data_IF_242150768999
#
_entry.id   IF_242150768999
#
_cell.length_a   1.000
_cell.length_b   1.000
_cell.length_c   1.000
_cell.angle_alpha   90.00
_cell.angle_beta   90.00
_cell.angle_gamma   90.00
#
_symmetry.space_group_name_H-M   'P 1'
#
loop_
_entity.id
_entity.type
_entity.pdbx_description
1 polymer ?
#
# COMPACT_ATOMS: atom_id res chain seq x y z
N UNK A 1 3.77 25.12 14.81
CA UNK A 1 2.58 25.14 13.58
C UNK A 1 1.89 26.47 13.22
N UNK A 2 1.76 26.66 13.97
CA UNK A 2 1.19 28.23 13.55
C UNK A 2 2.23 28.98 12.11
N UNK A 3 3.52 28.98 12.39
CA UNK A 3 4.01 29.23 11.39
C UNK A 3 4.43 28.56 10.00
N UNK A 4 3.35 27.29 10.34
CA UNK A 4 3.49 26.26 8.63
C UNK A 4 2.12 26.65 8.22
N UNK A 5 1.41 26.78 8.89
CA UNK A 5 -0.14 27.47 8.54
C UNK A 5 0.27 28.74 7.63
N UNK A 6 1.07 29.73 8.61
CA UNK A 6 1.23 31.05 7.44
C UNK A 6 2.07 30.98 6.73
N UNK A 7 3.00 29.83 6.00
CA UNK A 7 3.68 28.93 5.11
C UNK A 7 2.83 29.21 3.88
N UNK A 8 1.60 28.95 3.94
CA UNK A 8 0.26 28.21 2.76
C UNK A 8 0.28 29.93 2.21
N UNK A 9 -0.54 29.81 0.93
CA UNK A 9 -0.50 30.89 -0.06
C UNK A 9 -1.88 31.44 0.47
N UNK A 10 -1.85 33.10 0.51
CA UNK A 10 -2.00 34.03 1.12
C UNK A 10 -3.37 34.37 0.43
N UNK A 11 -4.20 34.14 1.35
CA UNK A 11 -6.02 34.63 1.29
C UNK A 11 -6.90 33.28 1.04
N UNK A 12 -5.95 31.94 1.23
CA UNK A 12 -6.34 30.63 1.09
C UNK A 12 -7.50 30.34 2.29
N UNK A 13 -8.73 29.93 2.30
CA UNK A 13 -9.74 29.68 3.47
C UNK A 13 -9.73 28.84 4.35
N UNK A 14 -9.29 28.63 5.37
CA UNK A 14 -8.92 27.57 6.01
C UNK A 14 -9.71 27.40 7.09
N UNK A 15 -9.90 26.09 7.72
CA UNK A 15 -10.64 25.64 8.87
C UNK A 15 -9.92 24.97 10.18
N UNK A 16 -9.49 25.33 11.72
CA UNK A 16 -9.17 24.69 12.27
C UNK A 16 -9.97 23.69 13.11
N UNK A 17 -9.91 22.51 13.02
CA UNK A 17 -10.28 21.81 12.98
C UNK A 17 -10.09 20.60 14.85
N UNK A 18 -10.65 20.27 15.94
CA UNK A 18 -10.08 19.48 17.05
C UNK A 18 -10.85 18.36 16.41
N UNK A 19 -10.09 17.32 16.35
CA UNK A 19 -10.59 16.25 16.38
C UNK A 19 -10.80 14.97 17.33
N UNK A 20 -12.17 14.73 17.99
CA UNK A 20 -12.42 14.42 18.82
C UNK A 20 -13.26 12.81 19.18
N UNK A 21 -13.67 12.17 17.87
CA UNK A 21 -13.86 11.04 17.75
C UNK A 21 -13.24 10.99 16.09
N UNK A 22 -12.24 9.45 16.78
CA UNK A 22 -12.02 9.45 14.83
C UNK A 22 -12.53 7.83 14.59
N UNK A 23 -13.03 7.28 13.74
CA UNK A 23 -13.47 6.01 12.83
C UNK A 23 -13.79 4.84 14.25
N UNK A 24 -14.62 5.77 15.02
CA UNK A 24 -15.26 4.91 16.24
C UNK A 24 -17.03 4.59 15.72
N UNK A 25 -17.42 3.76 16.21
CA UNK A 25 -19.03 3.23 16.43
C UNK A 25 -19.46 3.81 17.97
N UNK A 26 -20.65 4.68 17.25
CA UNK A 26 -21.84 4.98 18.33
C UNK A 26 -22.51 6.17 17.98
N UNK A 27 -23.83 6.25 18.49
CA UNK A 27 -24.47 7.76 18.19
C UNK A 27 -23.87 9.08 18.89
N UNK A 28 -23.00 8.84 20.08
CA UNK A 28 -21.73 10.14 20.12
C UNK A 28 -23.19 11.24 20.67
N UNK A 29 -23.96 10.85 21.03
CA UNK A 29 -25.17 11.92 21.49
C UNK A 29 -24.32 12.72 22.70
N UNK A 30 -24.00 11.79 23.68
CA UNK A 30 -23.47 12.42 24.88
C UNK A 30 -22.70 13.65 24.08
N UNK A 31 -21.82 13.30 23.55
CA UNK A 31 -20.29 13.65 23.33
C UNK A 31 -20.80 15.57 22.47
N UNK A 32 -22.07 15.39 21.50
CA UNK A 32 -22.23 16.04 20.81
C UNK A 32 -22.76 17.29 21.71
N UNK A 33 -24.07 16.59 22.66
CA UNK A 33 -24.38 17.53 23.62
C UNK A 33 -23.63 18.43 24.74
N UNK A 34 -22.11 17.76 24.52
CA UNK A 34 -20.73 18.41 25.80
C UNK A 34 -20.42 19.42 24.97
N UNK A 35 -20.07 19.25 24.07
CA UNK A 35 -19.91 20.20 22.66
C UNK A 35 -20.48 21.45 22.51
N UNK A 36 -21.78 21.49 22.81
CA UNK A 36 -22.55 22.46 22.61
C UNK A 36 -22.83 23.43 23.73
N UNK A 37 -23.05 22.39 24.90
CA UNK A 37 -22.33 23.01 26.28
C UNK A 37 -21.43 23.71 26.33
N UNK A 38 -20.49 23.44 25.62
CA UNK A 38 -19.14 24.47 26.11
C UNK A 38 -18.95 25.51 24.62
N UNK A 39 -20.21 25.93 24.25
CA UNK A 39 -20.35 26.66 23.05
C UNK A 39 -19.66 26.40 22.30
N UNK A 40 -19.38 25.65 21.57
CA UNK A 40 -18.71 25.21 20.07
C UNK A 40 -20.41 24.99 19.46
N UNK A 41 -19.77 25.73 18.44
CA UNK A 41 -21.28 25.89 17.63
C UNK A 41 -21.69 25.22 15.92
N UNK A 42 -20.26 24.51 15.59
CA UNK A 42 -20.27 24.24 14.57
C UNK A 42 -19.48 22.58 14.53
N UNK A 43 -19.63 21.33 14.35
CA UNK A 43 -18.56 20.23 13.89
C UNK A 43 -18.48 19.70 12.39
N UNK A 44 -17.65 19.45 12.27
CA UNK A 44 -17.32 18.03 10.46
C UNK A 44 -17.21 16.99 11.22
N UNK A 45 -18.81 16.72 10.57
CA UNK A 45 -19.25 15.07 11.06
C UNK A 45 -19.09 14.33 9.55
N UNK A 46 -18.07 12.89 9.68
CA UNK A 46 -18.17 12.16 8.53
C UNK A 46 -17.69 13.57 7.31
N UNK A 47 -17.19 14.18 7.25
CA UNK A 47 -16.80 15.26 5.83
C UNK A 47 -17.26 16.33 5.89
N UNK A 48 -19.29 16.69 6.37
CA UNK A 48 -19.97 17.14 6.21
C UNK A 48 -19.89 18.34 7.39
N UNK A 49 -19.88 20.01 7.38
CA UNK A 49 -20.06 20.66 8.13
C UNK A 49 -21.64 20.90 8.76
N UNK A 50 -21.95 20.48 9.90
CA UNK A 50 -23.07 20.59 10.52
C UNK A 50 -22.90 21.85 12.17
N UNK A 51 -24.33 22.29 12.10
CA UNK A 51 -24.76 22.97 13.33
C UNK A 51 -24.73 22.00 14.45
N UNK A 52 -23.86 22.32 15.59
CA UNK A 52 -24.33 21.26 16.82
C UNK A 52 -25.76 22.13 17.37
N UNK A 53 -26.61 22.69 16.95
CA UNK A 53 -27.67 23.52 17.95
C UNK A 53 -28.63 21.99 17.14
N UNK A 54 -28.50 21.48 16.36
CA UNK A 54 -29.16 20.25 15.58
C UNK A 54 -28.47 19.46 14.80
N UNK A 55 -27.55 18.42 15.49
CA UNK A 55 -26.51 17.66 14.97
C UNK A 55 -27.31 16.21 14.27
N UNK A 56 -26.80 15.94 13.25
CA UNK A 56 -27.32 14.71 12.49
C UNK A 56 -28.04 13.21 13.62
N UNK A 57 -28.39 12.68 13.51
CA UNK A 57 -28.78 11.28 13.87
C UNK A 57 -27.52 10.71 13.54
N UNK A 58 -26.31 10.13 14.19
CA UNK A 58 -25.51 9.19 14.31
C UNK A 58 -26.04 7.64 14.33
N UNK A 59 -25.56 6.82 13.56
CA UNK A 59 -26.51 5.07 13.41
C UNK A 59 -25.31 4.50 14.73
N UNK A 60 -25.62 3.80 15.25
CA UNK A 60 -24.76 3.14 16.25
C UNK A 60 -23.95 1.97 15.49
N UNK A 61 -24.20 1.53 14.63
CA UNK A 61 -23.32 0.29 14.02
C UNK A 61 -22.31 1.01 13.14
N UNK A 62 -22.02 2.25 12.89
CA UNK A 62 -21.68 2.96 11.78
C UNK A 62 -20.54 3.37 12.62
N UNK A 63 -19.48 3.54 11.90
CA UNK A 63 -17.95 4.20 12.23
C UNK A 63 -18.35 5.52 12.19
N UNK A 64 -18.02 6.77 12.82
CA UNK A 64 -18.30 8.40 12.61
C UNK A 64 -16.84 8.74 13.17
N UNK A 65 -16.75 9.98 12.24
CA UNK A 65 -15.53 10.88 12.88
C UNK A 65 -16.01 12.44 12.90
N UNK A 66 -16.01 12.87 14.30
CA UNK A 66 -16.43 14.31 14.43
C UNK A 66 -15.24 14.93 15.16
N UNK A 67 -15.16 16.24 14.74
CA UNK A 67 -14.45 16.99 14.69
C UNK A 67 -15.18 18.46 14.46
N UNK A 68 -14.47 19.19 15.85
CA UNK A 68 -15.31 20.03 16.09
C UNK A 68 -14.43 21.85 15.34
N UNK A 69 -15.18 22.53 14.79
CA UNK A 69 -14.69 23.51 13.67
C UNK A 69 -14.73 25.00 15.23
N UNK A 70 -12.60 24.95 15.59
CA UNK A 70 -12.00 25.88 16.70
C UNK A 70 -12.15 27.36 16.05
N UNK A 71 -12.02 27.12 15.04
CA UNK A 71 -11.39 28.42 13.73
C UNK A 71 -11.63 28.46 12.31
N UNK A 72 -12.26 29.70 11.79
CA UNK A 72 -12.62 29.76 10.44
C UNK A 72 -11.57 31.10 9.93
N UNK A 73 -10.26 30.72 9.14
CA UNK A 73 -9.31 32.14 8.78
C UNK A 73 -9.35 32.09 7.55
N UNK A 74 -8.79 33.34 7.45
CA UNK A 74 -8.01 33.49 5.73
C UNK A 74 -6.41 33.56 6.26
N UNK A 75 -5.42 32.89 5.36
CA UNK A 75 -4.27 32.93 5.73
C UNK A 75 -3.66 34.46 5.44
N UNK A 76 -3.46 35.22 6.22
CA UNK A 76 -2.60 36.42 6.35
C UNK A 76 -1.59 36.59 7.57
N UNK A 77 -0.51 37.76 7.77
CA UNK A 77 0.75 37.49 8.23
C UNK A 77 0.03 38.09 9.78
N UNK A 78 -1.37 38.95 10.10
CA UNK A 78 -1.92 39.38 11.26
C UNK A 78 -2.40 38.47 12.14
N UNK A 79 -2.13 37.12 11.45
CA UNK A 79 -3.06 36.25 12.84
C UNK A 79 -2.48 35.55 13.98
N UNK A 80 -0.93 35.55 13.41
CA UNK A 80 -0.17 34.69 14.64
C UNK A 80 -0.79 34.87 15.90
N UNK A 81 -1.09 35.22 16.54
CA UNK A 81 -1.74 34.94 18.15
C UNK A 81 -3.18 34.72 18.26
N UNK A 82 -3.81 35.05 17.17
CA UNK A 82 -4.89 34.22 17.00
C UNK A 82 -5.13 32.99 16.68
N UNK A 83 -4.56 32.57 16.03
CA UNK A 83 -3.87 30.98 15.95
C UNK A 83 -3.68 30.36 16.74
N UNK A 84 -2.27 31.02 17.51
CA UNK A 84 -2.08 30.33 18.51
C UNK A 84 -3.12 29.70 19.67
N UNK A 85 -3.74 30.79 20.25
CA UNK A 85 -5.07 30.69 21.02
C UNK A 85 -6.33 29.75 20.37
N UNK A 86 -6.60 29.88 19.24
CA UNK A 86 -7.10 28.75 18.22
C UNK A 86 -6.56 27.42 18.84
N UNK A 87 -5.33 27.36 18.19
CA UNK A 87 -4.08 25.97 18.42
C UNK A 87 -4.26 25.04 19.84
N UNK A 88 -3.88 26.06 20.73
CA UNK A 88 -4.11 25.97 22.40
C UNK A 88 -5.66 24.99 22.39
N UNK A 89 -6.53 25.71 21.95
CA UNK A 89 -7.94 25.48 22.17
C UNK A 89 -8.22 23.79 21.83
N UNK A 90 -7.82 24.15 20.13
CA UNK A 90 -7.59 22.61 19.63
C UNK A 90 -7.04 21.57 20.17
N UNK A 91 -5.88 21.97 20.69
CA UNK A 91 -4.90 20.62 21.03
C UNK A 91 -5.64 20.22 22.61
N UNK A 92 -6.14 20.94 23.21
CA UNK A 92 -6.44 20.93 24.84
C UNK A 92 -8.26 19.74 24.41
N UNK A 93 -8.91 20.46 23.59
CA UNK A 93 -10.29 19.83 23.27
C UNK A 93 -10.07 18.17 22.97
N UNK A 94 -8.62 18.10 21.90
CA UNK A 94 -9.30 17.04 21.20
C UNK A 94 -7.75 16.25 22.41
N UNK A 95 -7.27 16.39 22.97
CA UNK A 95 -6.23 15.26 23.99
C UNK A 95 -3.97 15.86 22.66
N UNK A 96 -4.54 16.56 22.22
CA UNK A 96 -3.15 17.05 21.61
C UNK A 96 -3.04 16.36 19.70
N UNK A 97 -4.10 17.03 19.38
CA UNK A 97 -4.13 17.26 18.00
C UNK A 97 -5.27 17.67 17.21
N UNK A 98 -4.43 18.47 15.76
CA UNK A 98 -5.34 19.25 15.44
C UNK A 98 -5.24 19.16 13.88
N UNK A 99 -6.19 19.78 13.33
CA UNK A 99 -6.40 19.43 11.72
C UNK A 99 -6.71 20.67 11.20
N UNK A 100 -5.61 21.10 10.04
CA UNK A 100 -6.33 21.88 9.33
C UNK A 100 -6.71 21.87 7.91
N UNK A 101 -8.00 22.27 7.29
CA UNK A 101 -8.41 22.04 6.37
C UNK A 101 -8.81 22.78 5.44
N UNK A 102 -9.31 22.72 4.18
CA UNK A 102 -9.90 23.70 3.24
C UNK A 102 -10.83 24.05 3.47
N UNK A 103 -11.47 25.07 3.13
CA UNK A 103 -13.31 25.34 3.35
C UNK A 103 -13.56 25.10 1.73
N UNK A 104 -12.76 25.46 0.62
CA UNK A 104 -13.26 25.61 -0.48
C UNK A 104 -13.48 24.21 -1.00
N UNK A 105 -11.77 23.22 -1.13
CA UNK A 105 -12.13 21.95 -1.57
C UNK A 105 -11.86 20.86 -0.90
N UNK A 106 -12.78 20.52 -0.87
CA UNK A 106 -12.89 18.78 0.16
C UNK A 106 -11.96 18.24 -0.07
N UNK A 107 -10.99 17.89 -1.31
CA UNK A 107 -10.34 16.83 -1.74
C UNK A 107 -8.98 17.26 -1.85
N UNK A 108 -8.18 18.72 -0.97
CA UNK A 108 -7.25 19.04 -1.27
C UNK A 108 -6.67 18.38 0.81
N UNK A 109 -5.06 18.14 0.40
CA UNK A 109 -4.41 17.26 1.33
C UNK A 109 -4.68 18.41 2.88
N UNK A 110 -5.17 17.66 3.17
CA UNK A 110 -5.04 18.00 5.27
C UNK A 110 -3.87 18.24 5.62
N UNK A 111 -3.84 19.19 6.60
CA UNK A 111 -2.67 19.79 7.40
C UNK A 111 -2.90 18.77 9.20
N UNK A 112 -2.16 17.93 9.30
CA UNK A 112 -2.19 17.14 10.72
C UNK A 112 -1.23 18.15 11.46
N UNK A 113 -1.49 18.22 12.69
CA UNK A 113 -0.77 18.61 13.86
C UNK A 113 -0.70 17.60 15.37
N UNK A 114 0.44 17.80 15.88
CA UNK A 114 -0.02 16.68 16.68
C UNK A 114 1.06 17.72 18.16
N UNK A 115 0.68 17.72 19.08
CA UNK A 115 1.83 18.21 20.56
C UNK A 115 2.43 16.91 21.07
N UNK A 116 2.23 16.13 20.48
CA UNK A 116 2.89 14.41 21.45
C UNK A 116 3.33 14.09 20.05
N UNK A 117 3.31 13.97 18.92
CA UNK A 117 4.23 13.10 17.59
C UNK A 117 4.42 14.03 16.89
N UNK A 118 5.01 15.25 17.50
CA UNK A 118 5.61 16.31 16.05
C UNK A 118 6.82 16.24 16.67
N UNK A 119 7.18 16.65 15.08
CA UNK A 119 9.17 16.89 14.67
C UNK A 119 9.22 18.63 15.37
N UNK A 120 10.47 18.82 16.31
CA UNK A 120 10.33 20.29 16.84
C UNK A 120 11.00 20.84 15.44
N UNK A 121 11.53 20.35 14.37
CA UNK A 121 12.67 20.96 13.92
C UNK A 121 11.35 21.16 12.41
N UNK A 122 11.16 20.46 12.10
CA UNK A 122 10.68 21.11 10.61
C UNK A 122 8.73 20.80 10.97
N UNK A 123 8.44 20.59 11.93
CA UNK A 123 7.18 20.86 12.65
C UNK A 123 5.80 19.62 12.01
N UNK A 124 6.45 18.52 11.10
CA UNK A 124 5.92 17.05 10.59
C UNK A 124 5.40 16.63 11.88
N UNK A 125 4.18 16.39 12.00
CA UNK A 125 3.06 15.70 12.78
C UNK A 125 3.06 14.65 12.32
N UNK A 126 2.47 13.11 13.06
CA UNK A 126 2.19 12.21 12.90
C UNK A 126 0.68 11.67 14.18
N UNK A 127 -0.41 10.98 13.36
CA UNK A 127 -0.92 10.28 14.52
C UNK A 127 -0.62 9.34 15.82
N UNK A 128 -1.11 9.28 16.88
CA UNK A 128 -0.45 7.88 17.38
C UNK A 128 -0.48 6.63 16.77
N UNK A 129 0.34 6.15 17.88
CA UNK A 129 1.12 5.31 17.24
C UNK A 129 0.14 3.87 17.95
N UNK A 130 -1.09 3.58 16.70
CA UNK A 130 -1.71 2.44 17.21
C UNK A 130 -1.48 0.98 16.04
N UNK A 131 -2.11 0.11 16.68
CA UNK A 131 -1.48 -0.99 15.91
C UNK A 131 -2.01 -1.12 13.96
N UNK A 132 -3.05 -0.71 13.72
CA UNK A 132 -3.68 -0.05 12.69
C UNK A 132 -2.69 0.36 11.31
N UNK A 133 -1.75 1.40 12.27
CA UNK A 133 -0.91 2.06 11.66
C UNK A 133 0.14 1.16 10.86
N UNK A 134 0.34 0.04 11.17
CA UNK A 134 1.10 -1.03 11.27
C UNK A 134 0.82 -1.92 10.25
N UNK A 135 -0.17 -1.74 9.56
CA UNK A 135 -1.51 -2.93 8.73
C UNK A 135 -1.19 -2.31 7.55
N UNK A 136 -0.78 -3.31 6.38
CA UNK A 136 -0.79 -2.25 4.92
C UNK A 136 -2.29 -3.11 4.56
N UNK A 137 -2.99 -3.75 5.09
CA UNK A 137 -4.35 -3.99 4.92
C UNK A 137 -5.64 -3.37 5.48
N UNK A 138 -4.74 -2.27 6.32
CA UNK A 138 -5.62 -0.82 6.81
C UNK A 138 -5.42 0.43 5.89
N UNK A 139 -6.61 0.97 5.63
CA UNK A 139 -5.84 2.17 4.59
C UNK A 139 -4.75 3.45 5.57
N UNK A 140 -5.60 3.28 7.35
CA UNK A 140 -4.27 4.05 7.93
C UNK A 140 -3.16 3.42 8.42
N UNK A 141 -2.92 2.23 7.66
CA UNK A 141 -1.49 2.27 7.66
C UNK A 141 -0.66 2.13 5.90
N UNK A 142 -1.65 1.71 5.11
CA UNK A 142 -1.07 1.16 4.15
C UNK A 142 -0.55 2.81 3.41
N UNK A 143 0.51 2.24 1.99
CA UNK A 143 0.93 3.65 1.21
C UNK A 143 -0.34 3.74 0.67
N UNK A 144 -0.29 5.08 0.66
CA UNK A 144 -1.64 6.03 -0.26
C UNK A 144 -1.26 5.81 -2.07
N UNK A 145 -0.01 5.31 -2.48
CA UNK A 145 0.27 5.07 -3.66
C UNK A 145 0.09 3.88 -4.29
N UNK A 146 0.05 2.62 -3.42
CA UNK A 146 -0.34 1.53 -3.97
C UNK A 146 -1.22 0.80 -3.26
N UNK A 147 -1.94 1.29 -2.34
CA UNK A 147 -2.94 0.84 -1.34
C UNK A 147 -2.72 -0.37 -0.69
N UNK A 148 -1.54 -0.28 0.00
CA UNK A 148 -0.70 -1.44 0.85
C UNK A 148 -0.33 -2.74 -0.28
N UNK A 149 -0.60 -2.44 -1.82
CA UNK A 149 0.09 -3.65 -2.24
C UNK A 149 1.58 -3.76 -2.94
N UNK A 150 2.27 -2.89 -2.51
CA UNK A 150 3.86 -2.88 -2.53
C UNK A 150 4.37 -2.62 -3.61
N UNK A 151 3.68 -3.01 -4.61
CA UNK A 151 4.23 -3.06 -6.09
C UNK A 151 3.32 -2.14 -7.00
N UNK A 152 3.81 -1.34 -7.94
CA UNK A 152 3.30 -0.83 -8.87
C UNK A 152 3.57 -1.56 -9.89
N UNK A 153 1.92 -1.95 -10.84
CA UNK A 153 1.73 -2.47 -12.09
C UNK A 153 1.67 -1.57 -13.05
N UNK A 154 2.84 -1.86 -13.83
CA UNK A 154 3.53 -0.95 -15.33
C UNK A 154 3.52 -2.04 -16.83
N UNK A 155 3.13 -1.27 -17.68
CA UNK A 155 3.11 -2.06 -18.99
C UNK A 155 4.67 -1.51 -19.30
N UNK A 156 5.49 -3.28 -19.29
CA UNK A 156 6.67 -3.72 -19.68
C UNK A 156 7.09 -3.36 -20.58
N UNK A 157 7.91 -2.16 -21.43
CA UNK A 157 8.62 -1.89 -22.92
C UNK A 157 8.92 -3.57 -23.28
N UNK A 158 9.55 -3.98 -22.94
CA UNK A 158 10.28 -5.38 -23.31
C UNK A 158 9.52 -6.27 -23.54
N UNK A 159 7.99 -6.76 -22.50
CA UNK A 159 7.53 -7.46 -23.26
C UNK A 159 6.36 -6.74 -24.37
N UNK A 160 5.94 -5.96 -24.54
CA UNK A 160 5.27 -5.22 -25.23
C UNK A 160 6.07 -5.31 -26.50
N UNK A 161 7.18 -5.12 -26.74
CA UNK A 161 8.19 -5.30 -27.93
C UNK A 161 7.95 -6.94 -28.03
N UNK A 162 8.08 -7.95 -29.13
CA UNK A 162 7.86 -9.13 -29.44
C UNK A 162 8.92 -9.60 -30.14
N UNK A 163 9.30 -8.61 -30.70
CA UNK A 163 10.66 -9.00 -31.65
C UNK A 163 11.32 -8.03 -32.47
N UNK A 164 12.17 -7.40 -31.86
CA UNK A 164 13.49 -6.05 -32.18
C UNK A 164 13.86 -6.38 -33.99
N UNK A 165 14.10 -7.41 -34.15
CA UNK A 165 14.50 -7.39 -35.81
C UNK A 165 13.08 -7.20 -36.72
N UNK A 166 12.06 -7.22 -36.02
CA UNK A 166 10.76 -6.80 -36.87
C UNK A 166 11.07 -5.31 -37.34
N UNK A 167 10.03 -4.83 -38.26
CA UNK A 167 10.02 -3.35 -38.58
C UNK A 167 8.52 -3.38 -37.47
N UNK A 168 8.41 -1.85 -36.89
CA UNK A 168 7.11 -1.69 -36.30
C UNK A 168 5.26 -1.55 -38.01
N UNK A 169 5.59 -1.71 -38.90
CA UNK A 169 4.58 -2.18 -39.54
C UNK A 169 4.64 -3.89 -39.65
N UNK A 170 5.78 -4.43 -39.49
CA UNK A 170 5.89 -5.82 -39.95
C UNK A 170 5.17 -6.90 -38.47
N UNK A 171 4.85 -5.57 -37.43
CA UNK A 171 4.30 -6.30 -36.29
C UNK A 171 5.64 -6.48 -34.64
N UNK A 172 6.44 -5.40 -35.04
CA UNK A 172 7.28 -5.47 -33.52
C UNK A 172 6.57 -5.33 -32.23
N UNK A 173 4.96 -4.61 -32.47
CA UNK A 173 4.66 -4.29 -31.52
C UNK A 173 3.00 -4.84 -31.78
N UNK A 174 2.38 -5.91 -31.35
CA UNK A 174 1.42 -6.21 -31.61
C UNK A 174 -0.11 -5.54 -31.45
N UNK A 175 -0.40 -5.39 -32.86
CA UNK A 175 -1.58 -4.73 -32.93
C UNK A 175 -1.56 -2.95 -33.69
N UNK A 176 -0.38 -2.63 -33.22
CA UNK A 176 0.28 -1.66 -33.71
C UNK A 176 1.28 -1.80 -35.05
N UNK A 177 0.39 -2.69 -35.60
CA UNK A 177 1.05 -3.40 -37.38
C UNK A 177 0.54 -2.69 -38.84
N UNK A 178 0.71 -3.54 -39.37
CA UNK A 178 -0.15 -3.28 -40.75
C UNK A 178 -1.89 -3.54 -40.70
N UNK A 179 -1.92 -5.16 -40.10
CA UNK A 179 -3.37 -5.38 -39.97
C UNK A 179 -4.17 -4.34 -38.82
N UNK A 180 -3.63 -3.78 -37.93
CA UNK A 180 -4.67 -2.44 -37.21
C UNK A 180 -4.51 -1.00 -38.44
N UNK A 181 -5.18 -0.68 -39.47
CA UNK A 181 -4.92 0.05 -40.38
C UNK A 181 -5.00 1.71 -39.65
N UNK A 182 -5.77 1.44 -38.16
CA UNK A 182 -5.66 3.09 -37.49
C UNK A 182 -4.36 3.49 -36.81
N UNK A 183 -3.70 2.19 -36.02
CA UNK A 183 -2.85 2.75 -35.58
C UNK A 183 -1.50 3.01 -36.41
N UNK A 184 -1.71 2.11 -37.29
CA UNK A 184 -0.76 2.13 -38.51
C UNK A 184 -0.25 3.63 -39.08
N UNK A 185 -1.21 3.94 -39.33
CA UNK A 185 -1.70 5.46 -39.82
C UNK A 185 -0.95 6.26 -38.95
N UNK A 186 -1.17 6.37 -37.67
CA UNK A 186 -1.09 7.16 -36.64
C UNK A 186 0.76 6.74 -36.26
N UNK A 187 1.17 5.55 -37.21
CA UNK A 187 2.78 5.74 -36.90
C UNK A 187 3.20 5.96 -37.77
N UNK A 188 2.40 5.72 -39.22
CA UNK A 188 3.43 6.93 -40.69
C UNK A 188 3.02 8.43 -40.69
N UNK A 189 2.27 9.12 -39.84
CA UNK A 189 1.83 10.47 -39.68
C UNK A 189 3.46 11.06 -38.63
N UNK A 190 3.89 9.71 -37.20
CA UNK A 190 4.57 10.29 -36.38
C UNK A 190 5.87 10.19 -37.25
N UNK A 191 5.88 8.89 -37.97
CA UNK A 191 7.43 9.04 -38.88
C UNK A 191 7.63 10.20 -39.94
N UNK A 192 7.08 10.18 -40.38
CA UNK A 192 6.74 11.61 -41.20
C UNK A 192 7.25 12.93 -40.19
N UNK A 193 6.80 13.08 -39.12
CA UNK A 193 7.34 14.50 -38.44
C UNK A 193 8.61 14.02 -38.07
N UNK A 194 8.88 12.39 -37.40
CA UNK A 194 10.19 12.72 -36.18
C UNK A 194 11.45 12.04 -37.51
N UNK A 195 11.02 11.67 -38.85
CA UNK A 195 11.74 10.95 -40.18
C UNK A 195 12.48 10.37 -39.54
N UNK A 196 11.81 8.94 -38.81
CA UNK A 196 12.27 7.37 -39.13
C UNK A 196 11.34 6.73 -40.06
N UNK A 197 11.90 5.88 -40.83
CA UNK A 197 11.45 4.81 -41.17
C UNK A 197 10.77 3.95 -40.29
N UNK A 198 9.15 3.40 -40.79
CA UNK A 198 8.74 2.46 -40.35
C UNK A 198 8.56 1.26 -40.80
N UNK A 199 9.59 0.74 -41.81
CA UNK A 199 10.07 -0.13 -42.27
C UNK A 199 11.03 -0.98 -41.88
N UNK A 200 12.17 0.10 -41.46
CA UNK A 200 13.27 -0.22 -41.09
C UNK A 200 13.44 -1.55 -39.37
N UNK A 201 13.84 -2.43 -39.11
CA UNK A 201 13.73 -3.30 -37.90
C UNK A 201 13.77 -2.26 -36.08
N UNK A 202 13.18 -2.84 -36.21
CA UNK A 202 13.07 -1.51 -34.75
C UNK A 202 14.19 -1.37 -33.32
N UNK A 203 14.93 -2.93 -34.12
CA UNK A 203 16.41 -2.81 -33.21
C UNK A 203 17.38 -1.47 -33.77
N UNK A 204 17.13 -1.04 -34.67
CA UNK A 204 17.91 -0.11 -35.97
C UNK A 204 17.39 1.20 -35.77
N UNK A 205 16.41 1.59 -34.91
CA UNK A 205 15.88 2.92 -34.49
C UNK A 205 16.44 3.60 -33.69
N UNK A 206 16.67 4.97 -33.46
CA UNK A 206 17.11 5.83 -32.66
C UNK A 206 16.15 5.73 -31.50
N UNK A 207 17.05 5.86 -30.42
CA UNK A 207 16.74 5.87 -28.47
C UNK A 207 15.67 6.97 -28.55
N UNK A 208 15.69 8.03 -29.21
CA UNK A 208 14.87 9.02 -29.44
C UNK A 208 13.54 8.41 -29.97
N UNK A 209 13.30 8.51 -31.01
CA UNK A 209 12.67 7.67 -32.27
C UNK A 209 11.29 6.16 -31.00
N UNK A 210 12.45 5.20 -30.09
CA UNK A 210 12.01 4.20 -29.45
C UNK A 210 11.29 4.93 -28.19
N UNK A 211 11.72 6.12 -27.41
CA UNK A 211 11.08 7.05 -26.54
C UNK A 211 9.93 7.74 -26.45
N UNK A 212 9.71 8.59 -28.21
CA UNK A 212 8.42 8.78 -28.46
C UNK A 212 7.53 7.55 -28.83
N UNK A 213 7.65 6.85 -29.90
CA UNK A 213 6.85 5.57 -29.79
C UNK A 213 6.38 4.92 -28.40
N UNK A 214 6.83 4.50 -27.63
CA UNK A 214 6.48 4.10 -26.11
C UNK A 214 5.96 5.21 -25.32
N UNK A 215 6.45 6.12 -25.05
CA UNK A 215 5.94 6.78 -23.95
C UNK A 215 5.21 8.28 -24.71
N UNK A 216 5.30 8.73 -26.09
CA UNK A 216 4.13 9.80 -26.78
C UNK A 216 5.47 10.90 -26.39
N UNK A 217 4.82 12.18 -27.68
CA UNK A 217 5.47 13.23 -27.65
C UNK A 217 5.33 14.66 -26.74
N UNK A 218 4.70 13.81 -25.64
CA UNK A 218 4.72 14.78 -24.12
C UNK A 218 3.59 16.17 -24.49
N UNK A 219 3.92 17.44 -25.24
CA UNK A 219 2.94 18.58 -25.30
C UNK A 219 3.25 18.50 -26.87
N UNK A 220 3.94 18.11 -27.61
CA UNK A 220 4.39 18.22 -29.33
C UNK A 220 2.99 17.68 -30.16
N UNK A 221 2.91 18.94 -30.73
CA UNK A 221 1.24 18.88 -31.60
C UNK A 221 1.75 18.15 -32.72
N UNK A 222 1.45 16.90 -33.45
CA UNK A 222 1.69 16.35 -34.76
C UNK A 222 0.32 16.11 -35.33
N UNK A 223 0.77 16.56 -36.63
CA UNK A 223 -0.20 16.18 -37.89
C UNK A 223 -0.36 14.67 -38.51
N UNK A 224 -1.83 14.41 -37.29
CA UNK A 224 -2.43 12.64 -37.98
C UNK A 224 -3.05 13.24 -39.47
N UNK A 225 -2.98 12.30 -40.18
CA UNK A 225 -3.66 12.01 -41.28
C UNK A 225 -4.80 10.59 -40.87
N UNK A 226 -6.11 11.13 -41.04
CA UNK A 226 -6.80 9.73 -40.49
C UNK A 226 -7.71 9.37 -41.78
N UNK A 227 -7.90 8.22 -42.27
CA UNK A 227 -8.50 7.93 -43.70
C UNK A 227 -9.76 6.91 -43.27
N UNK A 228 -11.01 7.66 -42.94
CA UNK A 228 -12.05 6.66 -42.94
C UNK A 228 -12.59 5.24 -44.35
N UNK A 229 -13.46 5.11 -43.72
CA UNK A 229 -13.57 3.24 -44.87
C UNK A 229 -13.95 4.24 -46.10
N UNK A 230 -14.39 5.24 -45.84
CA UNK A 230 -15.19 5.73 -47.71
C UNK A 230 -13.88 6.35 -48.24
N UNK A 231 -12.42 6.25 -48.30
CA UNK A 231 -11.62 7.14 -48.80
C UNK A 231 -10.99 8.69 -47.83
N UNK A 232 -12.39 9.13 -47.61
CA UNK A 232 -12.43 10.60 -47.14
C UNK A 232 -10.85 10.61 -46.44
N UNK A 233 -9.92 11.59 -46.16
CA UNK A 233 -8.96 12.24 -45.31
C UNK A 233 -9.13 13.29 -44.60
N UNK A 234 -9.50 12.93 -43.40
CA UNK A 234 -9.16 13.92 -42.30
C UNK A 234 -8.25 13.88 -41.58
N UNK A 235 -7.44 15.31 -41.23
CA UNK A 235 -6.66 15.75 -40.62
C UNK A 235 -6.63 16.62 -39.37
N UNK A 236 -5.85 16.09 -38.26
CA UNK A 236 -6.01 16.46 -37.02
C UNK A 236 -4.83 16.88 -36.01
N UNK A 237 -4.63 17.66 -35.47
CA UNK A 237 -3.65 18.06 -34.52
C UNK A 237 -3.60 17.58 -33.02
N UNK A 238 -2.91 16.56 -32.75
CA UNK A 238 -2.97 16.54 -31.39
C UNK A 238 -1.83 15.71 -30.74
N UNK A 239 -1.38 15.56 -29.58
CA UNK A 239 0.16 15.26 -29.21
C UNK A 239 -0.20 13.30 -29.00
N UNK A 240 0.78 12.98 -29.52
CA UNK A 240 1.16 11.52 -29.59
C UNK A 240 1.22 10.89 -27.94
N UNK A 241 0.00 9.97 -27.79
CA UNK A 241 0.34 9.56 -26.11
C UNK A 241 1.22 8.30 -26.08
N UNK A 242 1.77 8.32 -27.09
CA UNK A 242 2.66 6.31 -26.47
C UNK A 242 1.78 5.60 -26.71
N UNK A 243 2.63 4.38 -27.63
CA UNK A 243 1.73 2.80 -27.13
C UNK A 243 1.42 2.70 -25.59
N UNK A 244 2.02 3.07 -24.93
CA UNK A 244 2.27 2.52 -23.22
C UNK A 244 1.34 3.19 -22.53
N UNK A 245 1.19 4.17 -22.55
CA UNK A 245 0.14 5.36 -22.18
C UNK A 245 -1.33 4.79 -22.66
N UNK A 246 -1.27 4.41 -24.44
CA UNK A 246 -2.57 3.78 -24.86
C UNK A 246 -2.73 2.44 -24.61
N UNK A 247 -1.93 1.79 -23.61
CA UNK A 247 -2.50 0.48 -23.01
C UNK A 247 -2.67 0.59 -22.12
N UNK A 248 -1.88 1.63 -20.99
CA UNK A 248 -2.45 1.94 -19.49
C UNK A 248 -3.98 2.30 -19.75
N UNK A 249 -4.39 3.21 -20.51
CA UNK A 249 -5.57 4.18 -20.68
C UNK A 249 -6.62 2.88 -21.15
N UNK A 250 -6.21 1.79 -21.70
CA UNK A 250 -7.41 1.35 -22.22
C UNK A 250 -7.79 0.14 -21.40
N UNK A 251 -6.91 -0.50 -20.44
CA UNK A 251 -6.24 -1.27 -19.67
C UNK A 251 -7.02 -0.72 -18.18
N UNK A 252 -7.75 0.91 -17.63
CA UNK A 252 -8.20 1.20 -16.94
C UNK A 252 -10.13 1.49 -17.33
N UNK A 253 -9.60 1.69 -18.51
CA UNK A 253 -11.24 2.13 -19.37
C UNK A 253 -12.19 1.12 -19.80
N UNK A 254 -11.27 0.09 -20.00
CA UNK A 254 -12.17 -1.49 -20.72
C UNK A 254 -12.75 -2.21 -20.25
N UNK A 255 -14.29 -1.90 -20.30
CA UNK A 255 -15.27 -2.64 -19.27
C UNK A 255 -15.30 -4.69 -20.33
N UNK A 256 -14.74 -4.90 -21.52
CA UNK A 256 -14.37 -6.03 -21.73
C UNK A 256 -13.33 -6.70 -20.92
N UNK A 257 -13.83 -8.05 -20.41
CA UNK A 257 -13.10 -9.07 -19.53
C UNK A 257 -11.84 -9.67 -20.60
N UNK A 258 -12.15 -9.77 -21.42
CA UNK A 258 -11.16 -10.27 -23.00
C UNK A 258 -10.13 -9.01 -23.22
N UNK A 259 -10.22 -8.18 -23.51
CA UNK A 259 -9.30 -7.17 -23.74
C UNK A 259 -8.63 -6.87 -22.71
N UNK A 260 -9.18 -6.91 -21.29
CA UNK A 260 -8.09 -6.78 -19.97
C UNK A 260 -7.05 -7.93 -20.02
N UNK A 261 -7.74 -9.14 -19.90
CA UNK A 261 -6.54 -10.43 -19.92
C UNK A 261 -5.75 -10.20 -21.18
N UNK A 262 -5.93 -10.21 -22.29
CA UNK A 262 -4.89 -9.57 -23.53
C UNK A 262 -3.93 -8.51 -22.74
N UNK A 263 -4.37 -7.41 -22.97
CA UNK A 263 -3.23 -6.44 -21.45
C UNK A 263 -2.62 -6.85 -20.83
N UNK A 264 -3.31 -7.35 -19.59
CA UNK A 264 -2.44 -7.89 -18.98
C UNK A 264 -1.25 -8.77 -19.02
N UNK A 265 -1.00 -9.65 -19.59
CA UNK A 265 -0.06 -10.46 -20.75
C UNK A 265 1.51 -9.56 -20.79
N UNK A 266 1.39 -8.18 -20.78
CA UNK A 266 2.77 -7.60 -20.87
C UNK A 266 2.61 -6.43 -19.70
N UNK A 267 1.96 -6.47 -18.69
CA UNK A 267 1.68 -6.03 -17.25
C UNK A 267 3.15 -6.67 -16.27
N UNK A 268 4.05 -6.03 -16.05
CA UNK A 268 5.34 -6.27 -14.50
C UNK A 268 4.95 -5.86 -13.56
N UNK A 269 5.48 -6.07 -12.60
CA UNK A 269 5.32 -5.38 -11.49
C UNK A 269 6.64 -5.02 -11.23
N UNK A 270 6.43 -3.82 -10.41
CA UNK A 270 7.97 -3.26 -9.90
C UNK A 270 7.36 -2.71 -8.49
N UNK A 271 8.48 -3.03 -7.41
CA UNK A 271 8.38 -2.10 -6.59
C UNK A 271 7.65 -0.61 -6.18
N UNK A 272 6.82 -0.41 -5.62
CA UNK A 272 6.28 0.96 -5.53
C UNK A 272 7.46 1.64 -5.20
N UNK A 273 7.70 2.94 -6.05
CA UNK A 273 8.20 3.68 -5.87
C UNK A 273 8.36 4.77 -4.66
N UNK A 274 6.87 4.77 -3.92
CA UNK A 274 6.69 5.59 -2.62
C UNK A 274 7.34 4.89 -1.68
N UNK A 275 6.86 3.66 -1.36
CA UNK A 275 6.99 2.61 -0.38
C UNK A 275 8.16 1.98 -0.33
N UNK A 276 9.06 1.94 -1.91
CA UNK A 276 9.54 1.12 -1.98
C UNK A 276 9.72 -0.52 -2.24
N UNK A 277 8.69 -0.78 -2.01
CA UNK A 277 8.50 -2.41 -1.50
C UNK A 277 7.26 -2.68 0.10
N UNK A 278 7.73 -1.86 0.62
CA UNK A 278 7.12 -1.86 2.32
C UNK A 278 6.36 -2.26 2.71
N UNK A 279 5.04 -1.85 1.53
CA UNK A 279 3.73 -1.52 1.89
C UNK A 279 2.86 -0.71 2.74
N UNK A 280 3.66 -0.07 3.63
CA UNK A 280 3.29 1.11 4.84
C UNK A 280 3.73 2.41 4.08
N UNK A 281 3.04 3.30 4.70
CA UNK A 281 3.04 4.88 4.75
C UNK A 281 4.49 5.02 5.39
N UNK A 282 4.65 6.93 4.95
CA UNK A 282 5.75 7.04 5.25
C UNK A 282 5.97 6.74 7.05
N UNK A 283 5.01 7.32 8.14
CA UNK A 283 5.14 7.61 9.35
C UNK A 283 5.56 6.11 9.75
N UNK A 284 4.92 5.27 9.43
CA UNK A 284 5.13 3.81 9.89
C UNK A 284 6.13 3.06 9.32
N UNK A 285 6.45 3.43 8.24
CA UNK A 285 7.85 2.75 8.07
C UNK A 285 9.02 3.28 8.97
N UNK A 286 9.07 4.80 9.77
CA UNK A 286 10.01 5.63 10.64
C UNK A 286 9.43 4.98 11.79
N UNK A 287 8.96 4.23 12.20
CA UNK A 287 8.71 3.46 13.82
C UNK A 287 9.61 2.54 14.11
N UNK A 288 10.61 2.65 15.32
CA UNK A 288 11.93 1.58 15.36
C UNK A 288 11.45 1.06 16.61
N UNK A 289 11.54 -0.12 16.27
CA UNK A 289 12.14 -0.84 17.96
C UNK A 289 13.77 -1.08 17.80
N UNK A 290 14.25 -0.20 19.10
CA UNK A 290 15.53 0.12 19.50
C UNK A 290 15.83 0.72 18.23
N UNK A 291 16.95 0.16 17.62
CA UNK A 291 17.51 0.98 16.23
C UNK A 291 17.42 0.69 14.95
N UNK A 292 15.84 -0.70 15.05
CA UNK A 292 16.04 -1.05 13.36
C UNK A 292 14.20 -0.50 13.20
N UNK A 293 14.11 -0.26 12.25
CA UNK A 293 12.85 -0.01 11.65
C UNK A 293 11.81 -1.54 11.03
N UNK A 294 10.59 -0.75 11.42
CA UNK A 294 9.59 -2.34 11.31
C UNK A 294 9.67 -2.86 9.75
N UNK A 295 9.60 -2.17 8.67
CA UNK A 295 10.24 -2.73 7.32
C UNK A 295 11.63 -3.35 7.59
N UNK A 296 12.13 -3.17 8.07
CA UNK A 296 13.61 -4.10 8.14
C UNK A 296 13.29 -5.38 8.79
N UNK A 297 12.56 -5.26 9.85
CA UNK A 297 12.42 -6.13 11.01
C UNK A 297 11.39 -7.63 9.86
N UNK A 298 10.44 -6.79 9.10
CA UNK A 298 9.76 -7.86 8.58
C UNK A 298 10.81 -8.54 7.00
N UNK A 299 11.75 -7.58 7.04
CA UNK A 299 12.31 -8.40 5.58
C UNK A 299 13.80 -9.25 5.79
N UNK A 300 13.60 -9.41 7.62
CA UNK A 300 14.70 -10.22 7.95
C UNK A 300 14.29 -11.92 7.59
N UNK A 301 15.01 -12.80 7.22
CA UNK A 301 14.67 -13.92 7.68
C UNK A 301 14.12 -14.36 9.00
N UNK A 302 13.29 -15.49 8.96
CA UNK A 302 12.59 -16.04 10.52
C UNK A 302 13.88 -16.36 11.04
N UNK A 303 14.92 -17.21 10.70
CA UNK A 303 15.96 -17.23 11.35
C UNK A 303 16.79 -15.73 12.21
N UNK A 304 16.99 -14.76 11.60
CA UNK A 304 17.56 -13.62 12.38
C UNK A 304 16.67 -12.52 12.53
N UNK A 305 14.98 -12.99 12.13
CA UNK A 305 14.32 -12.12 13.05
C UNK A 305 14.36 -13.08 14.35
N UNK A 306 14.72 -14.15 14.66
CA UNK A 306 14.36 -14.77 15.79
C UNK A 306 15.24 -14.29 16.98
N UNK A 307 17.03 -14.36 16.02
CA UNK A 307 17.75 -13.91 17.01
C UNK A 307 17.92 -12.28 17.33
N UNK A 308 17.06 -11.18 16.38
CA UNK A 308 16.83 -10.51 16.83
C UNK A 308 15.89 -10.33 18.13
N UNK A 309 15.16 -10.48 18.42
CA UNK A 309 13.82 -10.74 19.36
C UNK A 309 14.01 -11.59 20.50
N UNK A 310 15.04 -11.82 20.27
CA UNK A 310 16.07 -12.96 21.59
C UNK A 310 16.65 -11.70 22.34
N UNK A 311 17.76 -10.97 21.15
CA UNK A 311 18.40 -10.15 22.02
C UNK A 311 17.92 -8.98 21.84
N UNK A 312 16.96 -8.79 22.34
CA UNK A 312 15.76 -7.00 22.09
C UNK A 312 15.67 -7.11 23.85
N UNK A 313 16.98 -6.29 24.28
CA UNK A 313 16.83 -5.45 26.04
C UNK A 313 15.95 -4.55 25.64
N UNK A 314 14.84 -4.53 26.59
CA UNK A 314 14.02 -3.72 26.79
C UNK A 314 13.58 -3.68 28.54
N UNK A 315 13.80 -2.34 29.05
CA UNK A 315 13.54 -1.65 30.43
C UNK A 315 12.38 -1.22 30.56
N UNK A 316 12.58 -1.98 32.00
CA UNK A 316 11.10 -0.79 32.73
C UNK A 316 10.16 -0.91 32.42
N UNK A 317 9.04 -0.12 32.15
CA UNK A 317 7.62 -0.18 31.45
C UNK A 317 7.61 -0.71 30.35
N UNK A 318 8.15 -0.31 29.22
CA UNK A 318 8.44 -0.86 27.99
C UNK A 318 8.39 -2.58 27.91
N UNK A 319 9.12 -2.97 29.34
CA UNK A 319 9.76 -4.69 28.53
C UNK A 319 8.57 -5.11 29.40
N UNK A 320 7.66 -4.63 30.66
CA UNK A 320 6.64 -5.06 30.94
C UNK A 320 5.22 -4.98 30.22
N UNK A 321 5.29 -4.27 29.41
CA UNK A 321 4.25 -3.86 28.11
C UNK A 321 4.32 -5.19 27.36
N UNK A 322 6.01 -5.16 27.10
CA UNK A 322 6.02 -6.24 25.69
C UNK A 322 6.11 -7.63 26.18
N UNK A 323 6.48 -8.12 27.26
CA UNK A 323 6.99 -9.40 27.71
C UNK A 323 5.84 -10.41 27.30
N UNK A 324 4.35 -10.25 26.91
CA UNK A 324 3.47 -11.14 26.66
C UNK A 324 3.75 -11.40 24.83
N UNK A 325 3.90 -10.21 24.44
CA UNK A 325 4.19 -9.92 23.22
C UNK A 325 5.18 -10.33 22.61
N UNK A 326 6.40 -10.33 23.15
CA UNK A 326 8.23 -10.98 22.91
C UNK A 326 7.50 -12.04 22.94
N UNK A 327 6.98 -13.23 23.96
CA UNK A 327 7.15 -14.22 24.05
C UNK A 327 6.41 -14.90 22.69
N UNK A 328 5.40 -14.39 22.64
CA UNK A 328 4.29 -15.12 21.88
C UNK A 328 5.13 -14.60 19.83
N UNK A 329 5.88 -13.87 20.13
CA UNK A 329 6.82 -13.78 18.46
C UNK A 329 7.59 -14.90 18.69
N UNK A 330 8.26 -14.75 19.86
CA UNK A 330 9.63 -15.94 20.13
C UNK A 330 8.80 -16.79 19.99
N UNK A 331 7.91 -17.44 20.63
CA UNK A 331 6.91 -18.74 20.24
C UNK A 331 7.11 -19.17 19.21
N UNK A 332 6.23 -18.33 18.00
CA UNK A 332 5.64 -18.62 16.81
C UNK A 332 7.04 -18.31 15.82
N UNK A 333 8.18 -17.71 15.99
CA UNK A 333 8.86 -17.69 14.95
C UNK A 333 10.23 -18.98 15.23
N UNK A 334 9.90 -19.70 16.56
CA UNK A 334 10.46 -20.95 17.05
C UNK A 334 9.90 -22.08 16.46
N UNK A 335 8.93 -21.66 15.94
CA UNK A 335 7.49 -23.14 15.46
C UNK A 335 7.90 -23.12 14.02
N UNK A 336 8.33 -21.64 13.37
CA UNK A 336 8.56 -21.79 11.83
C UNK A 336 10.10 -22.36 11.64
N UNK A 337 11.01 -21.83 12.39
CA UNK A 337 12.33 -22.67 12.33
C UNK A 337 12.74 -24.23 12.49
N UNK A 338 12.10 -24.71 13.66
CA UNK A 338 11.85 -25.61 13.80
C UNK A 338 11.11 -26.39 13.00
N UNK A 339 9.96 -26.23 11.58
CA UNK A 339 9.77 -26.81 10.96
C UNK A 339 10.68 -26.60 9.44
N UNK A 340 11.91 -26.22 9.65
CA UNK A 340 12.86 -25.55 8.78
C UNK A 340 12.60 -24.31 7.72
N UNK A 341 12.10 -23.82 8.14
CA UNK A 341 11.80 -22.01 7.81
C UNK A 341 12.23 -20.83 7.79
N UNK A 342 13.73 -21.25 8.20
CA UNK A 342 14.24 -19.89 9.12
C UNK A 342 14.88 -19.13 8.06
N UNK A 343 15.13 -19.72 6.73
CA UNK A 343 15.25 -19.10 5.59
C UNK A 343 14.45 -18.45 5.04
N UNK A 344 13.29 -18.08 5.05
CA UNK A 344 12.00 -17.10 4.58
C UNK A 344 12.29 -15.74 5.33
N UNK A 345 11.92 -14.65 4.63
CA UNK A 345 11.66 -13.77 5.06
C UNK A 345 10.23 -13.48 5.85
N UNK A 346 9.78 -12.63 6.51
CA UNK A 346 8.56 -12.86 7.08
C UNK A 346 7.36 -11.78 5.48
N UNK A 347 8.05 -10.83 4.80
CA UNK A 347 7.52 -10.10 4.32
C UNK A 347 7.27 -10.94 2.76
N UNK A 348 7.67 -12.26 2.38
CA UNK A 348 7.45 -13.41 1.21
C UNK A 348 6.46 -13.12 1.12
N UNK A 349 5.93 -13.19 -0.34
CA UNK A 349 4.63 -13.56 -0.76
C UNK A 349 4.11 -14.71 -0.82
N UNK A 350 2.66 -14.89 0.20
CA UNK A 350 2.22 -16.42 -0.19
C UNK A 350 2.15 -16.93 -1.56
N UNK A 351 1.98 -16.24 -2.95
CA UNK A 351 1.96 -16.80 -3.99
C UNK A 351 3.48 -17.67 -3.90
N UNK A 352 4.36 -17.46 -3.68
CA UNK A 352 5.45 -17.92 -4.23
C UNK A 352 5.71 -19.18 -3.37
N UNK A 353 5.79 -19.73 -2.83
CA UNK A 353 5.43 -20.26 -1.73
C UNK A 353 5.22 -21.62 -2.38
N UNK A 354 5.80 -22.76 -2.11
CA UNK A 354 5.89 -24.01 -2.66
C UNK A 354 4.70 -24.49 -1.58
N UNK A 355 4.44 -25.86 -2.29
CA UNK A 355 3.42 -26.77 -1.50
C UNK A 355 3.75 -26.63 -0.20
N UNK A 356 5.09 -27.56 0.13
CA UNK A 356 5.60 -28.43 1.16
C UNK A 356 5.84 -27.24 2.11
N UNK A 357 6.44 -25.58 1.81
CA UNK A 357 6.51 -24.55 2.81
C UNK A 357 5.15 -23.86 3.17
N UNK A 358 4.61 -24.08 2.48
CA UNK A 358 3.08 -23.39 2.65
C UNK A 358 1.98 -24.49 3.88
N UNK A 359 2.23 -26.00 3.62
CA UNK A 359 2.02 -26.90 4.40
C UNK A 359 2.96 -27.05 5.78
N UNK A 360 3.99 -26.29 5.45
CA UNK A 360 4.82 -26.56 6.72
C UNK A 360 4.41 -25.28 7.69
N UNK A 361 4.33 -23.65 7.43
CA UNK A 361 3.61 -22.64 7.73
C UNK A 361 2.76 -23.28 8.69
N UNK A 362 1.28 -23.88 7.83
CA UNK A 362 0.26 -24.44 8.40
C UNK A 362 0.19 -24.98 9.42
N UNK A 363 1.05 -26.53 9.59
CA UNK A 363 1.71 -26.63 10.82
C UNK A 363 2.15 -26.20 12.02
N UNK A 364 3.14 -25.12 11.36
CA UNK A 364 3.81 -24.28 12.30
C UNK A 364 2.69 -23.41 13.32
N UNK A 365 1.77 -23.05 12.45
CA UNK A 365 0.89 -22.21 12.99
C UNK A 365 -0.24 -22.50 13.64
N UNK A 366 -0.49 -24.42 13.64
CA UNK A 366 -1.05 -25.11 14.50
C UNK A 366 -0.78 -25.64 16.01
N UNK A 367 0.57 -25.71 15.63
CA UNK A 367 1.63 -25.91 16.88
C UNK A 367 1.66 -24.89 17.89
N UNK A 368 1.51 -23.26 17.27
CA UNK A 368 1.22 -22.34 18.10
C UNK A 368 -0.14 -22.06 18.58
N UNK A 369 -1.38 -22.69 18.33
CA UNK A 369 -2.63 -22.24 18.59
C UNK A 369 -2.81 -23.40 19.99
N UNK A 370 -1.80 -24.32 20.11
CA UNK A 370 -1.66 -24.96 21.37
C UNK A 370 -2.97 -25.45 21.78
N UNK A 371 -4.02 -26.48 20.86
CA UNK A 371 -4.99 -27.14 20.55
C UNK A 371 -4.80 -28.17 21.49
N UNK A 372 -6.09 -28.98 22.17
CA UNK A 372 -5.91 -30.37 23.03
C UNK A 372 -6.82 -31.09 22.28
N UNK A 373 -6.77 -32.39 22.16
CA UNK A 373 -7.99 -33.12 21.59
C UNK A 373 -8.39 -32.85 20.38
N UNK A 374 -7.47 -32.80 19.18
CA UNK A 374 -7.59 -32.44 18.06
C UNK A 374 -6.97 -33.73 17.31
N UNK A 375 -8.11 -33.77 16.00
CA UNK A 375 -7.28 -35.01 15.42
C UNK A 375 -6.20 -34.67 13.77
N UNK A 376 -4.92 -34.45 14.30
CA UNK A 376 -4.27 -33.83 12.68
C UNK A 376 -3.89 -34.96 11.82
N UNK A 377 -4.70 -34.55 10.59
CA UNK A 377 -3.72 -35.40 9.37
C UNK A 377 -3.05 -34.83 8.23
N UNK A 378 -2.29 -35.52 8.60
CA UNK A 378 -1.20 -34.85 7.83
C UNK A 378 -0.87 -35.78 6.59
N UNK A 379 -0.22 -35.06 5.27
CA UNK A 379 -0.07 -35.89 4.21
C UNK A 379 1.15 -35.39 3.82
N UNK A 380 2.51 -36.69 3.86
CA UNK A 380 3.63 -35.95 3.28
C UNK A 380 4.37 -34.97 3.81
N UNK A 381 4.36 -34.54 5.33
CA UNK A 381 4.74 -33.64 5.75
C UNK A 381 6.76 -32.91 5.63
N UNK A 382 7.05 -34.38 5.40
CA UNK A 382 8.65 -34.46 4.82
C UNK A 382 9.33 -34.22 3.23
N UNK A 383 8.02 -34.04 2.56
CA UNK A 383 8.36 -33.34 1.05
C UNK A 383 9.16 -32.07 0.91
N UNK A 384 9.85 -32.13 0.52
CA UNK A 384 11.06 -31.13 0.21
C UNK A 384 11.58 -30.87 1.40
N UNK A 385 11.74 -31.17 2.48
CA UNK A 385 13.11 -31.05 3.64
C UNK A 385 13.93 -32.24 3.55
N UNK A 386 15.10 -30.83 3.61
CA UNK A 386 16.19 -31.75 4.17
C UNK A 386 16.78 -32.92 5.40
N UNK A 387 17.04 -34.10 4.69
CA UNK A 387 17.55 -34.89 6.15
C UNK A 387 17.64 -34.51 7.09
N UNK A 388 18.73 -33.48 7.72
CA UNK A 388 18.90 -33.12 8.87
C UNK A 388 17.65 -32.53 9.58
N UNK A 389 16.36 -32.00 8.78
CA UNK A 389 15.63 -31.38 9.48
C UNK A 389 14.52 -31.80 9.71
N UNK A 390 14.18 -33.37 8.71
CA UNK A 390 13.46 -34.22 9.00
C UNK A 390 13.15 -34.60 10.73
N UNK A 391 14.10 -35.05 11.43
CA UNK A 391 14.63 -35.24 12.73
C UNK A 391 13.34 -34.06 13.51
N UNK A 392 13.93 -32.79 13.08
CA UNK A 392 13.25 -31.52 14.27
C UNK A 392 12.09 -31.94 13.72
N UNK A 393 11.37 -31.69 12.38
CA UNK A 393 9.79 -32.13 12.18
C UNK A 393 9.49 -33.14 12.96
N UNK A 394 9.55 -34.52 13.01
CA UNK A 394 9.52 -35.49 14.04
C UNK A 394 9.32 -35.05 15.61
N UNK A 395 10.19 -34.53 15.75
CA UNK A 395 10.54 -33.52 17.12
C UNK A 395 8.81 -33.19 17.48
N UNK A 396 8.72 -32.28 16.47
CA UNK A 396 7.17 -31.40 16.48
C UNK A 396 6.17 -32.41 16.26
N UNK A 397 6.16 -33.03 15.71
CA UNK A 397 5.12 -34.14 15.71
C UNK A 397 4.91 -34.69 16.59
N UNK A 398 5.23 -35.60 17.36
CA UNK A 398 5.88 -35.69 18.71
C UNK A 398 5.24 -35.12 19.62
N UNK A 399 5.66 -33.91 19.78
CA UNK A 399 5.63 -32.95 20.86
C UNK A 399 4.08 -32.77 20.42
N UNK A 400 3.33 -32.16 19.64
CA UNK A 400 2.00 -32.27 18.62
C UNK A 400 1.03 -33.19 19.22
N UNK A 401 1.58 -34.68 19.56
CA UNK A 401 1.09 -35.71 19.65
C UNK A 401 0.28 -35.57 21.66
N UNK A 402 1.93 -35.57 22.22
CA UNK A 402 2.18 -35.56 23.38
C UNK A 402 1.25 -34.56 24.19
N UNK A 403 1.33 -33.37 23.25
CA UNK A 403 -0.23 -32.23 23.97
C UNK A 403 -1.25 -33.13 24.04
N UNK A 404 -1.54 -33.81 23.91
CA UNK A 404 -2.98 -34.45 23.57
C UNK A 404 -3.67 -34.70 22.54
N UNK A 405 -3.16 -34.50 21.28
CA UNK A 405 -3.57 -34.47 20.01
C UNK A 405 -3.52 -36.08 19.64
N UNK A 406 -4.14 -36.39 18.51
CA UNK A 406 -3.74 -37.61 17.48
C UNK A 406 -3.22 -37.25 16.44
N UNK A 407 -2.07 -37.81 16.16
CA UNK A 407 -1.73 -37.05 14.94
C UNK A 407 -1.37 -38.45 13.73
N UNK A 408 -1.91 -38.17 12.71
CA UNK A 408 -2.27 -39.43 11.65
C UNK A 408 -1.56 -38.78 10.40
N UNK A 409 -0.09 -39.90 10.05
CA UNK A 409 0.85 -39.38 8.93
C UNK A 409 0.50 -40.01 7.87
N UNK A 410 0.28 -39.78 6.84
CA UNK A 410 1.00 -40.75 5.47
C UNK A 410 2.47 -40.24 4.96
N UNK A 411 2.90 -40.51 5.18
CA UNK A 411 4.46 -40.63 4.94
C UNK A 411 4.99 -42.20 3.95
N UNK A 412 6.39 -41.65 3.20
CA UNK A 412 7.02 -42.68 2.71
C UNK A 412 8.40 -42.68 3.31
N UNK A 413 8.54 -42.17 4.26
CA UNK A 413 10.16 -41.69 4.81
C UNK A 413 10.49 -42.77 5.53
N UNK A 414 11.62 -43.50 6.07
CA UNK A 414 12.01 -44.37 6.73
C UNK A 414 12.08 -44.15 8.36
N UNK A 415 12.57 -43.00 8.64
CA UNK A 415 12.47 -42.65 9.63
C UNK A 415 11.69 -42.16 10.43
N UNK A 416 10.67 -41.36 9.50
CA UNK A 416 9.25 -40.94 10.28
C UNK A 416 8.71 -42.71 10.34
N UNK A 417 8.20 -43.65 9.39
CA UNK A 417 7.97 -44.49 9.89
C UNK A 417 8.75 -45.49 11.32
N UNK A 418 9.51 -44.93 11.07
CA UNK A 418 10.01 -46.03 12.83
C UNK A 418 9.71 -44.94 14.17
N UNK A 419 9.62 -43.68 13.74
CA UNK A 419 9.24 -42.93 14.84
C UNK A 419 8.32 -43.20 15.40
N UNK A 420 7.19 -43.54 14.55
CA UNK A 420 5.38 -43.78 14.70
C UNK A 420 5.26 -44.82 15.72
#
# INVERSE_FOLDING_TARGET
MVDNVLSQPEGKRLMLLAPIIKERKGEHTKTLENLASQGYIRARIDGEVCDLSDPPKLELQKKHTIEVVVDRFKVRDDLTQRLAESFETALELSGGTAVVADMDDPKAEELLFSANFACPICGYSMRELEPRLFSFNNPAGACPTCDGLGVQQYFDPDRVIQNPELSLAGGAIRGWDRRNFYYFQMLKSLADHYKFDVEAPWGSLSANVHKVVLYGSGKENIEFKYMNDRGDTSIRRHPFEGVLHNMERRYKETESSAVREELAKFISNRPCASCEGTRLRREARHVYVENTPLPAISDMSIGHAMEFFNNLKLAGQRAKIAEKILKEIGDRLKFLVNVGLNYLTLSRSAETLSGGEAQRIRLASQIGAGLVGVMYVLDEPSIGLHQRDNERLLGTLIHLRDLGNTVIVVEHDEDAIRAG
#
